data_IF_930998510568
#
_entry.id   IF_930998510568
#
_cell.length_a   1.000
_cell.length_b   1.000
_cell.length_c   1.000
_cell.angle_alpha   90.00
_cell.angle_beta   90.00
_cell.angle_gamma   90.00
#
_symmetry.space_group_name_H-M   'P 1'
#
loop_
_entity.id
_entity.type
_entity.pdbx_description
1 polymer ?
#
# COMPACT_ATOMS: atom_id res chain seq x y z
N UNK A 1 -16.47 -8.64 -5.08
CA UNK A 1 -17.01 -7.26 -5.63
C UNK A 1 -16.18 -6.55 -6.30
N UNK A 2 -16.67 -5.79 -8.05
CA UNK A 2 -16.04 -5.15 -8.72
C UNK A 2 -16.95 -3.44 -8.50
N UNK A 3 -16.42 -2.60 -8.39
CA UNK A 3 -17.35 -1.17 -8.47
C UNK A 3 -16.69 -0.64 -10.09
N UNK A 4 -17.96 -0.64 -10.81
CA UNK A 4 -17.41 -0.01 -11.75
C UNK A 4 -18.13 1.50 -12.06
N UNK A 5 -17.73 2.10 -12.63
CA UNK A 5 -18.55 3.70 -13.10
C UNK A 5 -18.73 3.24 -14.09
N UNK A 6 -19.54 3.47 -14.95
CA UNK A 6 -20.33 3.50 -16.20
C UNK A 6 -21.06 4.53 -17.05
N UNK A 7 -20.04 5.46 -17.66
CA UNK A 7 -20.48 6.70 -18.45
C UNK A 7 -21.57 6.24 -20.04
N UNK A 8 -22.49 6.89 -20.00
CA UNK A 8 -23.16 6.82 -21.50
C UNK A 8 -24.02 8.07 -21.53
N UNK A 9 -23.76 7.52 -22.86
CA UNK A 9 -24.18 9.08 -23.86
C UNK A 9 -25.60 9.08 -24.81
N UNK A 10 -26.35 9.21 -25.00
CA UNK A 10 -27.17 9.04 -26.20
C UNK A 10 -28.24 10.65 -26.63
N UNK A 11 -28.69 10.96 -27.86
CA UNK A 11 -29.41 12.17 -28.25
C UNK A 11 -30.81 11.73 -27.87
N UNK A 12 -31.74 10.64 -27.58
CA UNK A 12 -32.55 10.30 -27.28
C UNK A 12 -33.10 9.46 -26.40
N UNK A 13 -32.34 8.71 -25.55
CA UNK A 13 -32.13 7.76 -24.63
C UNK A 13 -31.80 6.53 -24.95
N UNK A 14 -32.16 5.84 -23.90
CA UNK A 14 -31.88 4.30 -23.49
C UNK A 14 -32.74 3.18 -23.22
N UNK A 15 -32.66 1.88 -24.28
CA UNK A 15 -33.40 0.88 -23.88
C UNK A 15 -32.81 -0.41 -22.72
N UNK A 16 -31.59 -0.45 -23.05
CA UNK A 16 -30.92 -1.28 -21.96
C UNK A 16 -29.42 -0.77 -21.83
N UNK A 17 -29.13 -1.27 -20.54
CA UNK A 17 -27.49 -1.67 -20.36
C UNK A 17 -27.19 -2.71 -19.95
N UNK A 18 -26.15 -3.21 -20.65
CA UNK A 18 -25.77 -4.41 -20.88
C UNK A 18 -24.11 -5.08 -20.28
N UNK A 19 -23.85 -5.99 -18.97
CA UNK A 19 -22.17 -6.20 -18.41
C UNK A 19 -22.85 -7.72 -19.21
N UNK A 20 -21.85 -7.83 -20.17
CA UNK A 20 -20.90 -8.98 -20.81
C UNK A 20 -19.78 -9.55 -19.98
N UNK A 21 -19.72 -10.72 -19.65
CA UNK A 21 -18.56 -11.12 -19.03
C UNK A 21 -18.40 -12.57 -19.36
N UNK A 22 -16.74 -13.17 -19.38
CA UNK A 22 -16.60 -14.17 -19.87
C UNK A 22 -15.22 -15.11 -18.59
N UNK A 23 -15.25 -16.21 -18.47
CA UNK A 23 -13.90 -16.49 -18.00
C UNK A 23 -13.12 -16.78 -19.02
N UNK A 24 -11.85 -16.04 -19.19
CA UNK A 24 -11.25 -16.15 -19.99
C UNK A 24 -9.71 -16.80 -20.16
N UNK A 25 -9.52 -17.07 -19.04
CA UNK A 25 -8.49 -18.14 -18.33
C UNK A 25 -8.28 -18.38 -16.82
N UNK A 26 -7.86 -19.68 -16.90
CA UNK A 26 -8.48 -20.07 -15.36
C UNK A 26 -7.43 -21.66 -15.39
N UNK A 27 -6.54 -21.63 -14.15
CA UNK A 27 -5.71 -23.03 -14.04
C UNK A 27 -6.50 -24.18 -13.63
N UNK A 28 -7.60 -24.17 -13.53
CA UNK A 28 -8.56 -24.72 -13.04
C UNK A 28 -10.32 -25.02 -13.64
N UNK A 29 -10.28 -24.65 -14.20
CA UNK A 29 -11.66 -24.85 -15.34
C UNK A 29 -11.12 -24.58 -16.81
N UNK A 30 -12.16 -24.81 -18.14
CA UNK A 30 -12.06 -24.60 -18.92
C UNK A 30 -12.76 -23.17 -19.44
N UNK A 31 -12.13 -22.51 -20.30
CA UNK A 31 -12.24 -20.96 -20.75
C UNK A 31 -13.89 -20.71 -21.29
N UNK A 32 -14.65 -20.00 -20.96
CA UNK A 32 -15.97 -19.51 -21.69
C UNK A 32 -15.73 -19.63 -23.03
N UNK A 33 -16.59 -20.15 -23.81
CA UNK A 33 -16.70 -19.64 -25.23
C UNK A 33 -17.78 -18.49 -25.78
N UNK A 34 -18.52 -18.34 -25.02
CA UNK A 34 -19.75 -17.19 -24.77
C UNK A 34 -19.10 -16.04 -23.87
N UNK A 35 -20.30 -14.94 -24.19
CA UNK A 35 -19.93 -14.13 -23.46
C UNK A 35 -21.74 -13.90 -22.40
N UNK A 36 -20.72 -14.30 -21.28
CA UNK A 36 -22.82 -14.23 -20.04
C UNK A 36 -23.22 -12.77 -20.10
N UNK A 37 -24.39 -12.43 -19.62
CA UNK A 37 -25.07 -10.92 -19.43
C UNK A 37 -25.64 -11.17 -18.25
N UNK A 38 -25.17 -9.34 -17.74
CA UNK A 38 -26.05 -9.16 -17.03
C UNK A 38 -26.47 -7.82 -16.97
N UNK A 39 -27.77 -7.59 -16.69
CA UNK A 39 -28.55 -6.77 -16.48
C UNK A 39 -28.00 -4.96 -15.94
N UNK A 40 -27.96 -4.38 -16.58
CA UNK A 40 -27.23 -3.15 -15.49
C UNK A 40 -28.73 -2.04 -15.53
N UNK A 41 -29.56 -1.92 -14.35
CA UNK A 41 -30.65 -1.08 -14.28
C UNK A 41 -30.18 0.65 -14.51
N UNK A 42 -30.57 1.04 -15.50
CA UNK A 42 -30.46 2.46 -15.72
C UNK A 42 -31.76 3.43 -14.83
N UNK A 43 -30.99 3.91 -13.49
CA UNK A 43 -31.80 4.22 -12.76
C UNK A 43 -32.04 6.02 -13.10
N UNK A 44 -31.25 5.94 -13.43
CA UNK A 44 -31.06 7.87 -14.01
C UNK A 44 -32.28 8.24 -15.12
N UNK A 45 -32.48 10.06 -15.49
CA UNK A 45 -33.14 9.83 -16.56
C UNK A 45 -32.49 11.05 -17.03
N UNK A 46 -31.82 10.87 -18.52
CA UNK A 46 -30.86 11.87 -18.85
C UNK A 46 -30.17 11.34 -20.43
N UNK A 47 -29.99 12.46 -20.64
CA UNK A 47 -28.72 12.01 -22.30
C UNK A 47 -27.73 11.86 -21.74
N UNK A 48 -27.08 11.73 -20.57
CA UNK A 48 -26.12 12.04 -19.92
C UNK A 48 -26.06 11.37 -18.66
N UNK A 49 -25.56 10.03 -18.55
CA UNK A 49 -26.08 9.58 -17.26
C UNK A 49 -24.25 9.06 -17.05
N UNK A 50 -23.85 8.71 -15.63
CA UNK A 50 -23.09 8.18 -14.85
C UNK A 50 -23.70 7.15 -13.71
N UNK A 51 -23.28 5.87 -14.16
CA UNK A 51 -24.44 4.97 -13.37
C UNK A 51 -22.92 4.14 -12.65
N UNK A 52 -23.27 4.21 -11.12
CA UNK A 52 -22.44 3.79 -10.38
C UNK A 52 -23.07 1.83 -10.14
N UNK A 53 -22.04 0.89 -10.86
CA UNK A 53 -22.74 0.10 -10.81
C UNK A 53 -22.00 -1.45 -10.03
N UNK A 54 -21.85 -2.56 -9.32
CA UNK A 54 -21.36 -3.12 -8.01
C UNK A 54 -21.65 -4.46 -9.03
N UNK A 55 -20.71 -4.96 -9.52
CA UNK A 55 -20.55 -6.17 -9.47
C UNK A 55 -20.33 -7.45 -8.59
N UNK A 56 -21.13 -8.49 -8.53
CA UNK A 56 -20.98 -9.30 -7.25
C UNK A 56 -20.25 -10.68 -8.17
N UNK A 57 -19.15 -10.71 -7.79
CA UNK A 57 -18.44 -11.84 -8.50
C UNK A 57 -17.98 -12.81 -7.33
N UNK A 58 -19.04 -12.78 -6.12
CA UNK A 58 -18.75 -14.26 -5.51
C UNK A 58 -19.91 -15.29 -5.81
N UNK A 59 -20.22 -15.02 -7.24
CA UNK A 59 -21.56 -15.96 -7.67
C UNK A 59 -21.11 -16.51 -8.95
N UNK A 60 -19.59 -16.38 -9.15
CA UNK A 60 -18.97 -16.62 -10.46
C UNK A 60 -18.04 -17.78 -9.59
N UNK A 61 -17.75 -17.88 -8.45
CA UNK A 61 -17.15 -19.37 -8.04
C UNK A 61 -15.39 -19.00 -8.37
N UNK A 62 -15.15 -17.74 -8.31
CA UNK A 62 -13.83 -17.42 -8.80
C UNK A 62 -12.44 -17.69 -8.35
N UNK A 63 -11.39 -18.56 -8.14
CA UNK A 63 -10.31 -18.40 -7.98
C UNK A 63 -9.25 -18.03 -8.58
N UNK A 64 -8.02 -17.66 -7.39
CA UNK A 64 -7.03 -16.84 -7.60
C UNK A 64 -6.51 -17.04 -8.57
N UNK A 65 -5.85 -16.20 -9.59
CA UNK A 65 -5.27 -16.45 -11.11
C UNK A 65 -5.89 -15.93 -12.19
N UNK A 66 -7.86 -16.28 -11.68
CA UNK A 66 -8.81 -16.23 -13.34
C UNK A 66 -8.80 -14.96 -13.61
N UNK A 67 -8.56 -14.82 -14.89
CA UNK A 67 -8.58 -13.79 -15.73
C UNK A 67 -10.37 -13.93 -16.37
N UNK A 68 -11.24 -12.42 -15.91
CA UNK A 68 -12.65 -12.35 -17.10
C UNK A 68 -12.32 -11.16 -17.62
N UNK A 69 -12.47 -11.70 -18.86
CA UNK A 69 -13.22 -10.59 -19.90
C UNK A 69 -14.20 -9.84 -19.40
N UNK A 70 -14.78 -8.67 -19.55
CA UNK A 70 -16.31 -7.95 -19.68
C UNK A 70 -16.06 -6.52 -20.31
N UNK A 71 -17.20 -6.43 -20.74
CA UNK A 71 -17.35 -4.93 -21.37
C UNK A 71 -19.04 -4.84 -21.54
N UNK A 72 -19.07 -3.43 -21.29
CA UNK A 72 -20.16 -2.78 -20.91
C UNK A 72 -21.11 -2.76 -22.60
N UNK A 73 -22.46 -2.50 -22.68
CA UNK A 73 -23.22 -2.84 -24.10
C UNK A 73 -24.98 -1.79 -23.51
N UNK A 74 -24.22 -0.63 -24.47
CA UNK A 74 -25.82 0.30 -24.60
C UNK A 74 -26.61 0.17 -25.63
N UNK A 75 -28.07 -0.15 -25.93
CA UNK A 75 -29.23 0.80 -27.06
C UNK A 75 -29.74 1.89 -26.48
N UNK A 76 -29.46 2.40 -27.75
CA UNK A 76 -30.50 3.51 -27.59
C UNK A 76 -32.28 2.84 -27.50
N UNK A 77 -33.38 3.93 -27.78
CA UNK A 77 -34.42 3.78 -27.36
C UNK A 77 -35.33 3.78 -28.94
N UNK A 78 -34.35 3.72 -30.02
CA UNK A 78 -35.01 3.85 -31.50
C UNK A 78 -35.93 2.86 -31.24
N UNK A 79 -37.05 3.16 -31.76
CA UNK A 79 -38.10 1.85 -32.05
C UNK A 79 -38.90 1.52 -33.64
N UNK A 80 -38.48 3.17 -34.00
CA UNK A 80 -38.81 3.35 -35.91
C UNK A 80 -37.47 2.45 -36.45
N UNK A 81 -35.93 2.59 -36.13
CA UNK A 81 -35.10 1.66 -36.88
C UNK A 81 -34.51 0.74 -36.64
N UNK A 82 -35.11 0.48 -35.13
CA UNK A 82 -34.46 -0.70 -34.41
C UNK A 82 -32.71 0.03 -33.70
N UNK A 83 -33.05 -0.79 -32.34
CA UNK A 83 -32.18 -0.02 -31.02
C UNK A 83 -30.66 -0.33 -31.92
N UNK A 84 -29.99 0.73 -31.72
CA UNK A 84 -28.60 1.26 -32.33
C UNK A 84 -27.54 0.73 -30.49
N UNK A 85 -26.94 0.09 -31.06
CA UNK A 85 -25.88 -0.55 -29.88
C UNK A 85 -24.68 -0.30 -30.34
N UNK A 86 -24.08 0.82 -28.36
CA UNK A 86 -22.62 1.15 -28.42
C UNK A 86 -21.68 0.06 -27.32
N UNK A 87 -20.69 -0.34 -27.43
CA UNK A 87 -19.72 -0.99 -26.31
C UNK A 87 -18.61 -0.11 -25.80
N UNK A 88 -18.55 -0.58 -24.50
CA UNK A 88 -17.05 -0.06 -24.29
C UNK A 88 -15.64 -0.64 -24.86
N UNK A 89 -14.62 -0.74 -24.62
CA UNK A 89 -13.31 -1.74 -24.54
C UNK A 89 -13.61 -3.19 -23.81
N UNK A 90 -12.85 -4.03 -24.52
CA UNK A 90 -12.93 -5.49 -23.53
C UNK A 90 -12.03 -4.73 -22.04
N UNK A 91 -12.21 -5.25 -21.35
CA UNK A 91 -11.57 -4.62 -19.79
C UNK A 91 -11.30 -6.47 -19.34
N UNK A 92 -10.36 -6.25 -18.63
CA UNK A 92 -9.95 -7.33 -17.93
C UNK A 92 -9.94 -7.68 -16.34
N UNK A 93 -10.45 -8.15 -15.53
CA UNK A 93 -10.82 -8.43 -14.33
C UNK A 93 -9.83 -9.74 -13.65
N UNK A 94 -8.91 -9.88 -13.06
CA UNK A 94 -8.18 -10.41 -12.40
C UNK A 94 -8.35 -10.51 -10.91
N UNK A 95 -8.89 -11.99 -10.21
CA UNK A 95 -8.29 -11.86 -9.10
C UNK A 95 -7.27 -12.21 -8.29
N UNK A 96 -6.20 -11.31 -7.61
CA UNK A 96 -4.60 -11.68 -7.22
C UNK A 96 -4.77 -12.83 -7.00
N UNK A 97 -3.55 -13.75 -6.89
CA UNK A 97 -3.38 -14.86 -5.37
C UNK A 97 -2.96 -13.77 -4.01
N UNK A 98 -2.78 -14.60 -3.61
CA UNK A 98 -2.44 -14.34 -1.87
C UNK A 98 -1.20 -13.76 -2.19
N UNK A 99 -0.39 -14.23 -3.08
CA UNK A 99 1.29 -14.17 -3.29
C UNK A 99 1.47 -13.35 -4.08
N UNK A 100 0.42 -12.98 -4.63
CA UNK A 100 1.03 -11.43 -5.30
C UNK A 100 0.28 -10.04 -4.60
N UNK A 101 -0.72 -10.21 -3.45
CA UNK A 101 -1.21 -9.05 -2.86
C UNK A 101 0.04 -9.27 -1.55
N UNK A 102 0.67 -10.61 -1.37
CA UNK A 102 1.52 -9.90 0.20
C UNK A 102 3.10 -8.89 -0.85
N UNK A 103 3.27 -9.88 -2.66
CA UNK A 103 4.46 -9.68 -2.78
C UNK A 103 4.36 -8.05 -3.20
N UNK A 104 2.69 -7.37 -3.81
CA UNK A 104 2.57 -5.90 -3.93
C UNK A 104 2.55 -5.43 -2.92
N UNK A 105 2.56 -5.85 -1.82
CA UNK A 105 2.10 -4.97 -0.36
C UNK A 105 4.06 -5.07 0.45
N UNK A 106 4.90 -6.23 0.07
CA UNK A 106 6.52 -6.28 0.28
C UNK A 106 7.44 -5.11 -0.39
N UNK A 107 6.74 -4.81 -1.66
CA UNK A 107 7.42 -4.12 -2.92
C UNK A 107 6.86 -2.41 -2.12
N UNK A 108 6.11 -2.48 -1.67
CA UNK A 108 5.41 -0.90 -1.14
C UNK A 108 6.07 -0.69 -0.03
N UNK A 109 6.00 -1.68 1.00
CA UNK A 109 6.98 -1.77 2.17
C UNK A 109 8.29 -0.97 1.91
N UNK A 110 8.88 -1.79 1.20
CA UNK A 110 10.02 -1.46 0.78
C UNK A 110 10.78 -0.24 0.42
N UNK A 111 9.76 0.67 -0.58
CA UNK A 111 9.80 1.68 -1.21
C UNK A 111 9.69 2.77 0.12
N UNK A 112 8.42 2.25 1.47
CA UNK A 112 8.26 2.92 2.15
C UNK A 112 9.58 3.53 3.04
N UNK A 113 10.39 2.08 3.50
CA UNK A 113 11.20 2.28 3.92
C UNK A 113 12.38 3.22 3.42
N UNK A 114 12.61 2.91 2.12
CA UNK A 114 13.70 3.69 1.58
C UNK A 114 13.83 4.98 1.57
N UNK A 115 12.09 5.46 1.02
CA UNK A 115 11.85 6.89 1.52
C UNK A 115 12.42 7.20 2.99
N UNK A 116 11.64 6.56 4.26
CA UNK A 116 12.46 7.11 5.30
C UNK A 116 13.67 7.13 5.41
N UNK A 117 14.49 6.63 4.96
CA UNK A 117 15.92 6.48 4.96
C UNK A 117 16.33 7.78 4.33
N UNK A 118 15.94 7.95 3.28
CA UNK A 118 15.76 9.26 2.78
C UNK A 118 15.29 10.79 3.49
N UNK A 119 14.52 10.95 4.49
CA UNK A 119 14.39 11.54 4.88
C UNK A 119 15.20 11.89 6.42
N UNK A 120 15.61 10.84 6.78
CA UNK A 120 16.67 10.53 7.89
C UNK A 120 18.03 11.05 7.55
N UNK A 121 18.77 10.99 6.02
CA UNK A 121 19.57 12.00 5.59
C UNK A 121 19.24 13.23 5.69
N UNK A 122 18.11 13.29 4.87
CA UNK A 122 17.66 14.67 4.34
C UNK A 122 17.80 15.99 6.21
N UNK A 123 17.38 15.31 6.52
CA UNK A 123 16.73 15.54 8.18
C UNK A 123 17.86 16.05 8.83
N UNK A 124 19.22 15.18 8.31
CA UNK A 124 20.44 15.09 9.10
C UNK A 124 21.14 16.41 8.34
N UNK A 125 21.06 16.56 7.21
CA UNK A 125 21.63 17.32 6.45
C UNK A 125 20.87 18.89 6.94
N UNK A 126 19.47 19.35 6.96
CA UNK A 126 19.05 20.26 7.14
C UNK A 126 19.77 20.53 8.89
N UNK A 127 19.97 19.51 9.37
CA UNK A 127 20.36 20.00 11.04
C UNK A 127 21.35 20.77 10.79
N UNK A 128 22.95 20.14 10.46
CA UNK A 128 24.08 20.38 9.84
C UNK A 128 24.18 21.69 8.92
N UNK A 129 22.80 21.77 7.92
CA UNK A 129 22.72 23.27 7.60
C UNK A 129 22.61 24.61 8.88
N UNK A 130 21.51 24.00 9.38
CA UNK A 130 20.98 25.12 10.41
C UNK A 130 22.32 25.73 11.36
N UNK A 131 23.24 24.37 11.75
CA UNK A 131 24.48 24.37 12.63
C UNK A 131 25.01 25.41 12.18
N UNK A 132 25.49 25.02 10.82
CA UNK A 132 26.61 26.08 10.27
C UNK A 132 26.12 27.42 9.96
N UNK A 133 25.15 27.74 9.38
CA UNK A 133 24.44 29.25 9.75
C UNK A 133 24.41 29.92 10.74
N UNK A 134 24.01 29.06 11.90
CA UNK A 134 24.22 29.58 13.35
C UNK A 134 25.60 29.83 13.49
N UNK A 135 26.73 29.24 13.24
CA UNK A 135 28.28 29.70 13.26
C UNK A 135 28.45 30.57 12.67
N UNK A 136 27.90 30.46 11.36
CA UNK A 136 28.10 31.84 10.21
C UNK A 136 27.69 33.29 11.02
N UNK A 137 26.53 33.43 11.77
CA UNK A 137 25.86 34.59 12.26
C UNK A 137 26.50 34.85 13.56
N UNK A 138 27.36 33.62 14.24
CA UNK A 138 28.33 34.14 15.50
C UNK A 138 29.79 34.85 14.82
N UNK A 139 30.13 34.91 13.39
CA UNK A 139 31.41 35.11 13.23
C UNK A 139 31.49 36.87 13.27
N UNK A 140 30.42 37.15 12.54
CA UNK A 140 30.03 38.76 13.24
C UNK A 140 29.09 39.59 14.07
N UNK A 141 29.76 39.65 15.64
CA UNK A 141 28.51 39.96 16.43
C UNK A 141 28.64 41.44 16.48
N UNK A 142 28.70 42.08 15.29
CA UNK A 142 28.24 43.82 15.38
C UNK A 142 27.00 43.95 14.20
N UNK A 143 27.25 42.56 13.49
CA UNK A 143 25.99 42.72 12.63
C UNK A 143 25.08 42.86 13.39
N UNK A 144 24.19 43.64 12.82
CA UNK A 144 22.33 43.31 13.82
C UNK A 144 21.20 43.06 12.52
N UNK A 145 21.52 42.89 11.56
CA UNK A 145 20.47 42.25 10.73
C UNK A 145 21.24 41.72 9.61
N UNK A 146 20.35 40.49 9.09
CA UNK A 146 20.69 39.87 7.97
C UNK A 146 21.46 40.47 6.95
N UNK A 147 22.52 39.94 6.31
CA UNK A 147 22.46 39.76 4.69
C UNK A 147 22.02 38.75 4.06
N UNK A 148 21.80 39.07 3.02
CA UNK A 148 21.43 38.18 1.70
C UNK A 148 21.73 36.74 1.71
N UNK A 149 23.03 36.80 1.80
CA UNK A 149 23.27 34.82 1.43
C UNK A 149 22.39 33.88 2.99
N UNK A 150 22.59 35.00 4.19
CA UNK A 150 22.23 34.27 5.40
C UNK A 150 20.50 33.98 5.20
N UNK A 151 19.90 35.15 4.51
CA UNK A 151 18.34 35.20 4.43
C UNK A 151 17.91 33.39 3.55
N UNK A 152 18.87 33.75 2.16
CA UNK A 152 18.80 32.70 1.66
C UNK A 152 18.68 31.24 1.46
N UNK A 153 19.46 30.90 2.82
CA UNK A 153 19.93 29.81 3.74
C UNK A 153 19.71 29.42 4.25
N UNK A 154 18.36 30.19 5.01
CA UNK A 154 17.23 30.29 6.24
C UNK A 154 16.47 29.58 5.38
N UNK A 155 16.27 30.88 4.11
CA UNK A 155 14.68 29.94 3.07
C UNK A 155 14.92 29.24 2.40
N UNK A 156 16.29 28.42 2.42
CA UNK A 156 16.71 26.97 1.85
C UNK A 156 16.21 25.81 3.03
N UNK A 157 16.41 26.26 4.10
CA UNK A 157 16.48 25.41 5.28
C UNK A 157 14.62 25.35 5.43
N UNK A 158 13.93 26.04 5.79
CA UNK A 158 12.64 26.61 5.71
C UNK A 158 12.08 25.69 4.50
N UNK A 159 12.28 25.46 3.08
CA UNK A 159 11.60 24.84 2.32
C UNK A 159 12.11 23.59 2.11
N UNK A 160 13.30 22.87 2.55
CA UNK A 160 13.47 21.77 2.96
C UNK A 160 12.72 20.97 3.74
N UNK A 161 13.00 21.89 4.99
CA UNK A 161 12.04 21.72 6.38
C UNK A 161 10.40 20.94 5.60
N UNK A 162 9.58 22.09 5.06
CA UNK A 162 8.20 21.51 4.68
C UNK A 162 8.28 20.68 3.94
N UNK A 163 9.11 20.27 2.59
CA UNK A 163 9.55 19.29 1.73
C UNK A 163 9.67 18.00 2.59
N UNK A 164 10.47 17.98 3.66
CA UNK A 164 9.91 16.74 4.72
C UNK A 164 8.87 16.31 5.35
N UNK A 165 8.38 17.13 5.61
CA UNK A 165 7.03 17.08 6.88
C UNK A 165 6.05 16.59 5.45
N UNK A 166 5.73 17.40 4.35
CA UNK A 166 5.08 16.61 3.44
C UNK A 166 5.57 15.45 3.07
N UNK A 167 6.26 15.08 2.44
CA UNK A 167 6.57 13.49 2.39
C UNK A 167 6.37 12.58 3.75
N UNK A 168 7.00 13.32 4.76
CA UNK A 168 6.18 11.88 6.00
C UNK A 168 4.75 12.08 5.80
N UNK A 169 4.02 12.78 5.56
CA UNK A 169 2.48 12.87 5.53
C UNK A 169 2.30 11.71 4.45
N UNK A 170 2.48 12.07 3.52
CA UNK A 170 2.37 11.20 2.22
C UNK A 170 3.10 9.75 2.28
N UNK A 171 4.17 9.66 3.36
CA UNK A 171 3.92 8.16 3.51
C UNK A 171 3.39 7.62 4.77
N UNK A 172 3.06 8.38 5.88
CA UNK A 172 1.66 7.90 6.66
C UNK A 172 -0.35 7.57 5.39
N UNK A 173 0.31 8.48 4.39
CA UNK A 173 -1.28 7.95 3.91
C UNK A 173 -0.61 6.42 3.04
N UNK A 174 0.65 6.41 2.59
CA UNK A 174 0.85 5.07 1.94
C UNK A 174 0.90 3.85 2.65
N UNK A 175 1.08 4.35 4.01
CA UNK A 175 1.47 3.09 4.89
C UNK A 175 -0.19 3.18 5.82
N UNK A 176 -0.68 3.74 5.56
CA UNK A 176 -2.13 3.66 5.91
C UNK A 176 -3.22 2.90 5.07
N UNK A 177 -2.97 3.30 3.63
CA UNK A 177 -3.66 2.42 2.57
C UNK A 177 -3.18 1.45 2.38
N UNK A 178 -2.12 1.07 2.69
CA UNK A 178 -1.12 -0.26 2.60
C UNK A 178 -1.90 -1.21 3.70
N UNK A 179 -1.57 -0.86 4.82
CA UNK A 179 -2.58 -1.74 6.49
C UNK A 179 -4.02 -1.73 6.06
N UNK A 180 -4.72 -1.35 5.46
CA UNK A 180 -6.13 -1.23 5.31
C UNK A 180 -6.69 -1.91 3.68
N UNK A 181 -5.45 -2.48 2.92
CA UNK A 181 -5.56 -3.33 1.69
C UNK A 181 -5.04 -4.86 2.50
N UNK A 182 -3.79 -4.83 3.48
CA UNK A 182 -3.78 -5.74 4.43
C UNK A 182 -4.95 -6.57 5.27
N UNK A 183 -5.71 -6.15 5.75
CA UNK A 183 -6.72 -5.43 6.83
C UNK A 183 -7.83 -6.46 5.88
N UNK A 184 -8.38 -6.15 4.75
CA UNK A 184 -9.17 -6.35 3.99
C UNK A 184 -8.97 -7.40 3.42
N UNK A 185 -7.77 -8.03 3.10
CA UNK A 185 -7.51 -9.08 2.76
C UNK A 185 -7.15 -10.74 4.00
N UNK A 186 -7.60 -9.94 4.95
CA UNK A 186 -6.96 -10.50 6.12
C UNK A 186 -5.58 -11.04 6.02
N UNK A 187 -4.66 -10.20 6.22
CA UNK A 187 -3.00 -10.49 5.80
C UNK A 187 -2.88 -10.57 7.28
N UNK A 188 -3.18 -10.07 7.70
CA UNK A 188 -2.72 -9.65 8.97
C UNK A 188 -3.21 -10.11 10.69
N UNK A 189 -2.49 -10.93 11.32
CA UNK A 189 -3.36 -10.81 12.77
C UNK A 189 -3.83 -9.77 13.40
N UNK A 190 -4.71 -9.96 14.64
CA UNK A 190 -5.37 -8.76 15.16
C UNK A 190 -4.35 -7.90 15.80
N UNK A 191 -3.41 -8.61 16.22
CA UNK A 191 -2.10 -8.29 17.21
C UNK A 191 -1.16 -7.28 15.77
N UNK A 192 -0.48 -8.23 15.34
CA UNK A 192 -0.09 -6.98 14.18
C UNK A 192 -0.75 -6.02 13.53
N UNK A 193 -2.29 -5.77 13.08
CA UNK A 193 -2.70 -4.57 13.11
C UNK A 193 -2.98 -3.91 14.18
N UNK A 194 -2.72 -3.88 15.42
CA UNK A 194 -2.68 -3.09 15.89
C UNK A 194 -1.75 -2.33 16.08
N UNK A 195 -0.13 -2.95 16.21
CA UNK A 195 0.93 -2.50 15.93
C UNK A 195 1.14 -1.47 15.04
N UNK A 196 0.50 -1.68 13.66
CA UNK A 196 0.27 -1.12 12.52
C UNK A 196 -0.24 0.53 12.80
N UNK A 197 -1.35 0.21 13.52
CA UNK A 197 -2.36 1.15 13.98
C UNK A 197 -1.56 2.33 14.88
N UNK A 198 -1.09 1.80 16.21
CA UNK A 198 -0.12 2.00 17.18
C UNK A 198 1.24 2.80 16.08
N UNK A 199 1.40 2.42 15.24
CA UNK A 199 2.97 3.08 14.30
C UNK A 199 1.99 4.39 13.72
N UNK A 200 1.31 4.11 13.25
CA UNK A 200 0.56 4.93 12.44
C UNK A 200 0.22 6.43 13.46
N UNK A 201 -0.33 6.01 14.63
CA UNK A 201 -0.52 7.24 15.39
C UNK A 201 0.86 8.07 15.68
N UNK A 202 1.72 7.06 16.08
CA UNK A 202 3.77 7.32 15.94
C UNK A 202 3.71 8.58 14.93
N UNK A 203 3.71 7.88 13.81
CA UNK A 203 4.37 8.68 12.56
C UNK A 203 3.15 10.19 12.55
N UNK A 204 2.12 9.99 13.24
CA UNK A 204 1.30 11.31 13.19
C UNK A 204 1.89 12.63 14.45
N UNK A 205 2.46 11.99 15.48
CA UNK A 205 2.88 12.34 16.61
C UNK A 205 4.83 13.41 16.05
N UNK A 206 5.19 12.92 15.04
CA UNK A 206 6.04 12.97 14.51
C UNK A 206 5.76 14.38 13.75
N UNK A 207 4.92 14.55 12.92
CA UNK A 207 4.28 15.84 12.45
C UNK A 207 3.88 16.73 13.38
N UNK A 208 3.89 17.25 14.65
CA UNK A 208 3.60 17.67 15.39
C UNK A 208 3.45 19.23 15.50
N UNK A 209 2.35 19.71 16.02
CA UNK A 209 2.26 21.09 16.21
C UNK A 209 3.77 22.20 16.57
N UNK A 210 4.41 21.44 17.64
CA UNK A 210 5.83 21.56 17.57
C UNK A 210 6.11 22.37 17.01
N UNK A 211 6.69 21.70 15.43
CA UNK A 211 7.50 21.54 14.28
C UNK A 211 6.83 22.17 13.84
N UNK A 212 5.83 22.79 13.64
CA UNK A 212 4.80 23.81 13.12
C UNK A 212 5.31 24.94 13.45
N UNK A 213 5.22 25.83 15.06
CA UNK A 213 5.42 26.74 15.30
C UNK A 213 6.85 27.11 15.11
N UNK A 214 8.11 26.51 15.58
CA UNK A 214 9.42 26.36 15.17
C UNK A 214 9.55 26.67 13.90
N UNK A 215 8.87 26.55 12.99
CA UNK A 215 8.31 27.19 11.46
C UNK A 215 8.59 28.14 11.54
N UNK A 216 7.23 28.52 11.70
CA UNK A 216 6.70 29.82 11.99
C UNK A 216 7.33 30.95 12.40
N UNK A 217 8.40 30.57 13.58
CA UNK A 217 8.90 31.19 14.41
C UNK A 217 10.28 31.61 13.50
N UNK A 218 10.68 30.86 13.01
CA UNK A 218 12.31 30.88 12.36
C UNK A 218 11.82 31.91 10.79
N UNK A 219 10.51 31.64 10.69
CA UNK A 219 9.86 32.37 9.11
C UNK A 219 9.75 34.10 10.01
N UNK A 220 9.46 34.07 11.13
CA UNK A 220 8.89 35.99 11.04
C UNK A 220 10.05 36.36 11.47
N UNK A 221 11.61 35.39 12.34
CA UNK A 221 12.63 36.04 12.68
C UNK A 221 13.38 36.44 10.94
N UNK A 222 13.30 35.42 10.03
CA UNK A 222 13.68 35.77 8.98
C UNK A 222 12.58 37.27 8.05
N UNK A 223 11.58 37.40 8.46
CA UNK A 223 10.72 38.49 7.82
C UNK A 223 10.68 39.91 8.79
N UNK A 224 11.38 39.78 9.83
CA UNK A 224 11.98 41.06 10.57
C UNK A 224 13.16 41.63 10.64
N UNK A 225 14.19 40.36 9.78
CA UNK A 225 16.03 40.30 9.29
C UNK A 225 16.54 40.75 10.49
N UNK A 226 15.97 40.38 11.29
CA UNK A 226 17.38 40.00 13.10
C UNK A 226 17.95 39.00 13.03
N UNK A 227 18.74 39.38 13.46
CA UNK A 227 20.00 38.27 13.67
C UNK A 227 19.68 37.54 14.75
N UNK A 228 19.51 38.12 15.91
CA UNK A 228 19.02 37.53 17.39
C UNK A 228 18.35 36.82 17.21
N UNK A 229 17.20 37.42 16.82
CA UNK A 229 15.67 36.52 16.23
C UNK A 229 16.28 34.97 15.74
N UNK A 230 17.22 35.04 14.87
CA UNK A 230 17.13 34.10 13.87
C UNK A 230 18.48 33.28 14.37
N UNK A 231 19.34 33.71 14.97
CA UNK A 231 20.17 32.88 15.81
C UNK A 231 19.31 31.74 17.22
N UNK A 232 18.31 32.02 17.65
CA UNK A 232 17.20 31.63 18.75
C UNK A 232 16.87 30.89 18.50
N UNK A 233 15.83 31.22 16.86
CA UNK A 233 15.32 30.42 16.52
C UNK A 233 15.83 29.27 16.00
N UNK A 234 17.33 29.21 14.94
CA UNK A 234 17.98 28.20 14.50
C UNK A 234 18.39 27.28 15.84
N UNK A 235 18.37 27.85 16.92
CA UNK A 235 18.82 26.72 18.32
C UNK A 235 17.96 25.82 18.95
N UNK A 236 17.48 26.88 18.70
CA UNK A 236 15.59 25.89 19.14
C UNK A 236 15.10 24.61 18.01
N UNK A 237 15.53 25.46 16.35
CA UNK A 237 14.95 24.20 15.57
C UNK A 237 16.36 23.03 15.40
N UNK A 238 17.45 23.30 15.48
CA UNK A 238 18.55 22.43 15.64
C UNK A 238 18.25 21.12 16.85
N UNK A 239 17.78 21.87 18.14
CA UNK A 239 17.31 20.63 19.13
C UNK A 239 15.98 20.19 19.14
N UNK A 240 15.06 20.51 18.32
CA UNK A 240 14.03 19.71 17.62
C UNK A 240 14.03 18.92 16.41
N UNK A 241 15.33 19.37 15.54
CA UNK A 241 15.34 18.88 14.17
C UNK A 241 16.12 17.14 14.74
N UNK A 242 16.81 17.47 15.91
CA UNK A 242 17.43 15.95 16.54
C UNK A 242 16.18 15.01 16.99
N UNK A 243 15.53 15.63 18.00
CA UNK A 243 14.33 14.95 18.55
C UNK A 243 13.22 13.95 17.19
N UNK A 244 13.04 14.88 15.83
CA UNK A 244 12.87 14.52 14.94
C UNK A 244 13.35 13.96 14.10
N UNK A 245 14.56 13.46 14.00
CA UNK A 245 15.27 12.59 13.51
C UNK A 245 15.12 11.21 13.91
N UNK A 246 15.52 11.27 15.53
CA UNK A 246 15.35 10.02 16.67
C UNK A 246 14.23 9.49 16.65
N UNK A 247 12.78 10.39 16.62
CA UNK A 247 11.10 10.07 16.18
C UNK A 247 11.55 9.36 15.05
N UNK A 248 12.22 9.63 13.78
CA UNK A 248 11.69 9.05 12.49
C UNK A 248 12.86 7.39 12.36
N UNK A 249 13.68 7.30 13.07
CA UNK A 249 14.58 6.46 13.13
C UNK A 249 13.84 5.21 14.36
N UNK A 250 13.30 5.59 15.34
CA UNK A 250 12.13 4.75 15.80
C UNK A 250 10.88 4.51 15.03
N UNK A 251 10.79 5.18 14.33
CA UNK A 251 9.77 4.97 13.83
C UNK A 251 9.78 3.86 12.50
N UNK A 252 11.21 4.05 11.74
CA UNK A 252 11.83 3.55 10.76
C UNK A 252 11.98 1.02 11.21
N UNK A 253 12.93 1.43 12.62
CA UNK A 253 12.95 0.68 13.22
C UNK A 253 11.33 -0.61 13.73
N UNK A 254 10.37 0.50 13.87
CA UNK A 254 9.11 -0.15 14.35
C UNK A 254 8.79 -0.67 12.97
N UNK A 255 8.65 -0.22 11.87
CA UNK A 255 8.40 -0.49 10.42
C UNK A 255 9.10 -1.90 9.96
N UNK A 256 10.14 -2.24 10.39
CA UNK A 256 11.13 -2.95 9.89
C UNK A 256 10.47 -4.57 10.74
N UNK A 257 10.21 -4.10 12.37
CA UNK A 257 9.66 -5.24 13.23
C UNK A 257 8.18 -5.71 12.51
N UNK A 258 7.53 -5.11 12.08
CA UNK A 258 6.19 -4.68 11.66
C UNK A 258 6.12 -5.85 10.49
N UNK A 259 7.26 -5.99 9.75
CA UNK A 259 7.09 -6.06 8.46
C UNK A 259 7.73 -7.94 8.28
N UNK A 260 8.46 -7.68 9.45
CA UNK A 260 8.91 -9.40 9.67
C UNK A 260 7.68 -10.11 10.30
N UNK A 261 6.99 -9.13 11.37
CA UNK A 261 5.48 -10.24 12.01
C UNK A 261 4.33 -10.00 10.83
N UNK A 262 4.35 -9.74 9.71
CA UNK A 262 3.77 -9.64 8.76
C UNK A 262 4.13 -10.94 8.07
N UNK A 263 5.65 -11.06 7.84
CA UNK A 263 6.12 -12.43 6.96
C UNK A 263 5.71 -12.94 7.82
N UNK A 264 5.71 -13.64 9.36
CA UNK A 264 5.25 -14.41 9.89
C UNK A 264 3.80 -15.02 10.05
N UNK A 265 2.85 -13.82 10.16
CA UNK A 265 1.63 -14.12 9.71
C UNK A 265 1.29 -14.75 8.43
N UNK A 266 1.67 -14.33 7.22
CA UNK A 266 1.53 -14.76 5.77
C UNK A 266 2.02 -15.95 5.93
N UNK A 267 3.11 -16.71 6.27
CA UNK A 267 3.56 -17.78 6.54
C UNK A 267 2.63 -18.68 7.16
N UNK A 268 2.17 -18.34 8.22
CA UNK A 268 1.54 -19.42 9.45
C UNK A 268 0.14 -19.49 8.24
N UNK A 269 -0.44 -18.83 8.11
CA UNK A 269 -1.75 -19.22 6.87
C UNK A 269 -1.58 -19.87 5.68
N UNK A 270 -0.21 -19.84 5.24
CA UNK A 270 -0.01 -20.25 3.84
C UNK A 270 0.55 -21.97 4.54
N UNK A 271 1.11 -22.11 5.65
CA UNK A 271 1.41 -23.50 5.79
C UNK A 271 -0.09 -23.90 6.36
N UNK A 272 -1.31 -23.19 7.01
CA UNK A 272 -2.19 -24.01 7.54
C UNK A 272 -3.39 -24.20 6.29
N UNK A 273 -3.32 -23.80 5.23
CA UNK A 273 -3.62 -23.93 3.78
C UNK A 273 -3.05 -25.16 3.53
N UNK A 274 -1.93 -25.25 3.26
CA UNK A 274 -0.74 -26.33 2.70
C UNK A 274 -1.47 -27.61 3.73
N UNK A 275 -1.70 -27.57 5.04
CA UNK A 275 -2.07 -28.42 5.87
C UNK A 275 -3.66 -28.97 5.89
N UNK A 276 -4.39 -27.99 5.57
CA UNK A 276 -5.82 -28.63 5.27
C UNK A 276 -5.94 -28.81 3.51
N UNK A 277 -5.06 -28.96 2.58
CA UNK A 277 -4.80 -29.01 0.92
C UNK A 277 -4.29 -30.59 1.41
N UNK A 278 -3.43 -30.57 2.10
CA UNK A 278 -2.93 -32.16 2.22
C UNK A 278 -4.13 -33.49 3.21
N UNK A 279 -4.57 -32.43 4.49
CA UNK A 279 -5.79 -33.50 4.49
C UNK A 279 -6.76 -33.94 3.95
N UNK A 280 -7.20 -33.18 2.90
CA UNK A 280 -8.18 -33.22 1.69
C UNK A 280 -7.88 -34.20 0.61
N UNK A 281 -6.54 -33.90 0.11
CA UNK A 281 -6.00 -34.92 -0.51
C UNK A 281 -5.67 -36.43 -0.13
N UNK A 282 -4.82 -36.15 1.08
CA UNK A 282 -5.16 -37.57 1.76
C UNK A 282 -6.46 -38.40 2.16
N UNK A 283 -7.80 -37.27 2.35
CA UNK A 283 -9.16 -37.91 1.86
C UNK A 283 -9.26 -38.73 0.71
N UNK A 284 -9.16 -38.19 -0.10
CA UNK A 284 -9.08 -37.96 -1.46
C UNK A 284 -8.31 -39.74 -2.23
N UNK A 285 -7.04 -39.49 -1.64
CA UNK A 285 -6.44 -40.79 -1.71
C UNK A 285 -6.94 -42.20 -1.53
N UNK A 286 -7.33 -41.89 0.05
CA UNK A 286 -8.39 -43.12 0.68
C UNK A 286 -9.19 -43.97 0.78
N UNK A 287 -9.74 -42.86 -0.84
CA UNK A 287 -11.18 -43.53 -1.65
C UNK A 287 -10.70 -44.62 -2.27
N UNK A 288 -12.27 -45.97 -1.79
CA UNK A 288 -11.97 -47.02 -2.62
C UNK A 288 -12.24 -47.05 -3.99
N UNK A 289 -11.65 -47.38 -4.71
CA UNK A 289 -11.32 -47.67 -5.91
C UNK A 289 -11.89 -46.66 -7.49
N UNK A 290 -10.16 -45.35 -6.73
CA UNK A 290 -10.07 -44.41 -7.79
C UNK A 290 -9.62 -45.43 -9.13
N UNK A 291 -9.98 -44.16 -10.21
CA UNK A 291 -9.89 -44.41 -11.69
C UNK A 291 -8.33 -44.19 -11.77
N UNK A 292 -7.31 -44.54 -13.15
CA UNK A 292 -6.24 -44.34 -13.33
C UNK A 292 -6.21 -42.45 -13.39
N UNK A 293 -7.15 -41.82 -13.95
CA UNK A 293 -7.38 -40.96 -13.71
C UNK A 293 -6.82 -39.87 -12.34
N UNK A 294 -8.22 -40.50 -11.61
CA UNK A 294 -8.12 -39.82 -10.65
C UNK A 294 -6.63 -39.94 -9.32
N UNK A 295 -5.94 -41.29 -9.43
CA UNK A 295 -4.28 -41.31 -9.28
C UNK A 295 -3.49 -40.76 -10.03
N UNK A 296 -3.47 -40.13 -10.85
CA UNK A 296 -2.71 -39.30 -11.57
C UNK A 296 -3.00 -38.12 -10.92
N UNK A 297 -4.27 -37.25 -10.83
CA UNK A 297 -4.62 -35.87 -10.52
C UNK A 297 -4.06 -35.59 -9.42
N UNK A 298 -4.42 -36.97 -8.24
CA UNK A 298 -3.88 -36.95 -6.84
C UNK A 298 -2.60 -36.83 -6.33
N UNK A 299 -1.29 -37.63 -7.99
CA UNK A 299 -0.19 -37.11 -7.61
C UNK A 299 0.48 -36.32 -8.40
N UNK A 300 -0.55 -35.43 -9.16
CA UNK A 300 0.21 -33.90 -9.70
C UNK A 300 -0.19 -32.86 -8.50
N UNK A 301 -1.24 -32.90 -7.62
CA UNK A 301 -1.53 -32.66 -6.80
C UNK A 301 -0.18 -32.81 -5.50
N UNK A 302 -0.10 -33.50 -5.20
CA UNK A 302 0.74 -33.82 -4.07
C UNK A 302 2.41 -33.36 -4.97
N UNK A 303 2.49 -33.70 -5.95
CA UNK A 303 3.86 -32.92 -6.57
C UNK A 303 3.70 -31.27 -6.34
N UNK A 304 2.45 -30.99 -6.57
CA UNK A 304 2.55 -29.10 -6.38
C UNK A 304 2.58 -29.07 -4.88
N UNK A 305 1.95 -29.61 -4.00
CA UNK A 305 2.23 -29.59 -2.41
C UNK A 305 3.55 -29.52 -2.04
N UNK A 306 4.33 -30.37 -2.60
CA UNK A 306 5.72 -30.42 -2.21
C UNK A 306 6.46 -29.45 -2.46
N UNK A 307 5.86 -28.70 -3.95
CA UNK A 307 6.41 -27.45 -4.13
C UNK A 307 6.56 -26.37 -3.61
N UNK A 308 5.26 -26.28 -2.96
CA UNK A 308 4.55 -24.96 -1.97
C UNK A 308 5.12 -25.07 -0.56
N UNK A 309 5.50 -26.64 -0.24
CA UNK A 309 6.13 -27.09 0.87
C UNK A 309 7.60 -26.37 1.12
N UNK A 310 8.32 -26.96 0.14
CA UNK A 310 9.64 -26.42 -0.34
C UNK A 310 9.51 -24.28 -0.59
N UNK A 311 8.63 -24.07 -0.90
CA UNK A 311 8.61 -22.14 -0.95
C UNK A 311 8.59 -21.95 0.55
N UNK A 312 7.47 -22.48 1.60
CA UNK A 312 7.54 -21.94 2.45
C UNK A 312 8.66 -22.11 3.12
N UNK A 313 9.74 -23.08 3.35
CA UNK A 313 11.54 -23.63 3.90
C UNK A 313 11.73 -22.38 3.03
N UNK A 314 12.44 -22.17 2.51
CA UNK A 314 12.91 -20.80 1.92
C UNK A 314 12.37 -20.04 2.41
N UNK A 315 11.05 -19.42 2.50
CA UNK A 315 10.92 -17.99 3.18
C UNK A 315 10.91 -18.27 4.81
N UNK A 316 11.18 -19.45 5.18
CA UNK A 316 11.75 -19.56 7.03
C UNK A 316 12.83 -19.14 6.80
N UNK A 317 13.56 -19.86 6.08
CA UNK A 317 15.42 -19.31 6.27
C UNK A 317 15.69 -17.77 5.94
N UNK A 318 14.85 -17.33 5.23
CA UNK A 318 15.34 -15.81 4.67
C UNK A 318 14.19 -14.66 6.30
N UNK A 319 13.43 -15.15 6.71
CA UNK A 319 12.87 -14.59 8.23
C UNK A 319 14.06 -14.91 8.80
N UNK A 320 14.20 -16.13 9.28
CA UNK A 320 14.89 -15.96 10.43
C UNK A 320 16.65 -15.66 9.83
N UNK A 321 17.46 -15.40 8.56
CA UNK A 321 18.39 -14.32 8.23
C UNK A 321 18.20 -13.10 8.97
N UNK A 322 16.66 -12.39 8.43
CA UNK A 322 16.03 -11.39 9.09
C UNK A 322 16.32 -11.19 10.18
N UNK A 323 15.36 -11.65 10.90
CA UNK A 323 15.59 -11.69 12.99
C UNK A 323 16.84 -11.95 13.45
N UNK A 324 18.00 -12.12 13.01
CA UNK A 324 19.19 -12.71 13.31
C UNK A 324 20.17 -10.71 12.96
N UNK A 325 19.97 -10.42 11.77
CA UNK A 325 20.34 -9.45 11.40
C UNK A 325 19.47 -7.84 12.05
N UNK A 326 18.41 -8.22 12.70
CA UNK A 326 18.02 -7.52 13.86
C UNK A 326 18.31 -7.56 15.24
N UNK A 327 18.49 -8.51 15.24
CA UNK A 327 19.19 -8.70 16.67
C UNK A 327 20.62 -8.11 16.78
N UNK A 328 21.63 -7.99 15.59
CA UNK A 328 22.95 -7.61 15.70
C UNK A 328 22.75 -5.66 15.76
N UNK A 329 21.07 -5.23 15.49
CA UNK A 329 21.16 -3.90 15.30
C UNK A 329 20.40 -2.99 16.59
N UNK A 330 20.73 -3.93 17.88
CA UNK A 330 19.75 -3.48 19.22
C UNK A 330 18.16 -3.41 18.95
N UNK A 331 17.47 -3.98 18.04
CA UNK A 331 16.49 -4.08 18.37
C UNK A 331 15.42 -5.13 18.99
N UNK A 332 14.50 -4.72 19.73
CA UNK A 332 13.98 -5.60 21.13
C UNK A 332 12.88 -6.28 20.75
N UNK A 333 13.97 -8.16 19.98
CA UNK A 333 12.94 -9.49 19.81
C UNK A 333 12.38 -9.78 20.56
N UNK A 334 12.45 -9.68 22.20
CA UNK A 334 11.61 -10.51 23.20
C UNK A 334 10.34 -10.86 22.59
N UNK A 335 9.42 -10.87 22.14
CA UNK A 335 8.25 -11.03 21.40
C UNK A 335 8.02 -11.71 20.14
N UNK A 336 8.92 -12.16 19.61
CA UNK A 336 9.01 -12.66 18.22
C UNK A 336 9.83 -14.37 18.19
N UNK A 337 9.66 -14.72 19.30
CA UNK A 337 10.89 -15.95 19.79
C UNK A 337 10.19 -16.48 20.19
N UNK A 338 9.06 -16.51 20.80
CA UNK A 338 7.92 -17.45 21.18
C UNK A 338 7.07 -18.29 19.72
#
# INVERSE_FOLDING_TARGET
ILPLQIGISDDYGFSYLKLYYRLAYSEFSEPDKDFNTINVPIIYNGLNVEIPFIWNLKQLDIVPNDRYEFFVEVADNDIISGPKTARSQVLTAILPSLEDVLAENESKQEDIQKDINKLVKEVSDIKKDAENLQRDLQKNPNQKQLNWEQQKKAEDLLKRQENVMQKMEDLQNQLSQSTEQMRQNKLLSQETLQKYMELQKLMKEVNSPELRKLQNTLQEAMKNLSKEDLEKALKNFTFNEEQFKQSIERTMKILQRLQLEQKIDALNRRAEKLQESQDELKNQANQKNLSNEQKQDIANKQNQLQKEVQSVEKELQEIEKLMNKMQDEDMPMSELQE
#
